data_IF_021020799419
#
_entry.id   IF_021020799419
#
_cell.length_a   1.000
_cell.length_b   1.000
_cell.length_c   1.000
_cell.angle_alpha   90.00
_cell.angle_beta   90.00
_cell.angle_gamma   90.00
#
_symmetry.space_group_name_H-M   'P 1'
#
loop_
_entity.id
_entity.type
_entity.pdbx_description
1 polymer ?
#
# COMPACT_ATOMS: atom_id res chain seq x y z
N UNK A 1 -14.82 7.99 7.19
CA UNK A 1 -16.82 7.74 6.78
C UNK A 1 -17.39 8.29 5.60
N UNK A 2 -16.79 9.06 5.01
CA UNK A 2 -17.24 10.08 4.10
C UNK A 2 -17.22 8.47 2.89
N UNK A 3 -16.28 8.25 2.38
CA UNK A 3 -15.95 7.36 1.56
C UNK A 3 -16.97 6.14 1.72
N UNK A 4 -16.57 5.22 2.85
CA UNK A 4 -17.60 4.20 3.32
C UNK A 4 -19.09 4.32 2.60
N UNK A 5 -19.42 5.50 3.37
CA UNK A 5 -21.00 5.84 3.05
C UNK A 5 -21.13 5.88 1.41
N UNK A 6 -20.26 6.80 1.20
CA UNK A 6 -20.26 6.85 -1.03
C UNK A 6 -20.66 5.25 -1.35
N UNK A 7 -19.17 4.60 -0.86
CA UNK A 7 -18.96 3.15 -1.71
C UNK A 7 -20.58 2.47 -1.20
N UNK A 8 -20.97 2.79 0.01
CA UNK A 8 -22.22 1.86 0.44
C UNK A 8 -23.57 1.64 -0.53
N UNK A 9 -23.58 3.19 -0.47
CA UNK A 9 -24.53 3.78 -1.76
C UNK A 9 -24.47 3.39 -3.41
N UNK A 10 -23.03 3.51 -3.38
CA UNK A 10 -22.98 2.98 -4.83
C UNK A 10 -23.28 1.84 -5.40
N UNK A 11 -22.54 0.87 -3.91
CA UNK A 11 -23.06 -0.86 -4.12
C UNK A 11 -24.29 -1.05 -4.05
N UNK A 12 -25.40 -0.16 -2.95
CA UNK A 12 -26.60 -0.62 -3.04
C UNK A 12 -27.43 0.00 -4.42
N UNK A 13 -26.87 0.81 -5.10
CA UNK A 13 -27.40 1.12 -6.68
C UNK A 13 -27.00 -0.15 -7.79
N UNK A 14 -25.89 -0.48 -7.72
CA UNK A 14 -25.25 -1.93 -8.33
C UNK A 14 -26.20 -3.01 -8.83
N UNK A 15 -26.28 -3.18 -7.00
CA UNK A 15 -27.41 -4.43 -6.60
C UNK A 15 -28.49 -4.38 -7.52
N UNK A 16 -29.59 -3.40 -6.90
CA UNK A 16 -30.57 -2.95 -7.73
C UNK A 16 -30.45 -2.67 -9.36
N UNK A 17 -30.06 -2.82 -9.67
CA UNK A 17 -29.51 -2.59 -11.22
C UNK A 17 -28.96 -3.76 -12.31
N UNK A 18 -28.95 -5.01 -11.16
CA UNK A 18 -28.54 -6.39 -11.64
C UNK A 18 -27.21 -6.56 -11.75
N UNK A 19 -26.58 -5.85 -10.69
CA UNK A 19 -25.19 -6.20 -10.72
C UNK A 19 -24.74 -7.25 -9.65
N UNK A 20 -24.88 -8.37 -10.04
CA UNK A 20 -24.96 -9.28 -9.25
C UNK A 20 -23.25 -9.70 -8.80
N UNK A 21 -23.33 -10.49 -7.33
CA UNK A 21 -22.20 -10.62 -6.80
C UNK A 21 -21.99 -11.98 -7.69
N UNK A 22 -20.87 -11.74 -8.53
CA UNK A 22 -19.88 -12.88 -8.92
C UNK A 22 -20.20 -14.02 -8.29
N UNK A 23 -20.36 -15.38 -8.05
CA UNK A 23 -19.79 -16.99 -7.75
C UNK A 23 -18.54 -16.67 -7.41
N UNK A 24 -17.65 -17.48 -6.16
CA UNK A 24 -16.23 -17.16 -5.84
C UNK A 24 -15.76 -18.20 -6.67
N UNK A 25 -14.69 -18.13 -7.53
CA UNK A 25 -13.82 -18.38 -8.47
C UNK A 25 -12.82 -19.71 -7.18
N UNK A 26 -13.21 -20.95 -7.55
CA UNK A 26 -12.33 -21.93 -6.87
C UNK A 26 -10.58 -22.06 -6.73
N UNK A 27 -10.44 -21.34 -7.89
CA UNK A 27 -8.83 -20.95 -8.00
C UNK A 27 -8.39 -19.69 -6.84
N UNK A 28 -9.07 -18.60 -6.51
CA UNK A 28 -9.24 -17.62 -5.63
C UNK A 28 -9.17 -17.83 -4.91
N UNK A 29 -10.23 -18.97 -4.27
CA UNK A 29 -10.50 -20.03 -2.70
C UNK A 29 -8.98 -20.36 -2.55
N UNK A 30 -8.36 -21.14 -3.47
CA UNK A 30 -7.66 -22.04 -3.26
C UNK A 30 -6.16 -21.00 -2.91
N UNK A 31 -6.39 -20.10 -3.68
CA UNK A 31 -4.97 -19.27 -3.70
C UNK A 31 -4.83 -18.45 -2.11
N UNK A 32 -6.21 -18.17 -1.83
CA UNK A 32 -6.27 -17.51 -0.14
C UNK A 32 -6.24 -18.54 1.01
N UNK A 33 -6.50 -19.55 0.81
CA UNK A 33 -6.01 -21.14 1.81
C UNK A 33 -4.60 -21.52 1.85
N UNK A 34 -3.80 -21.20 0.25
CA UNK A 34 -2.76 -22.00 0.17
C UNK A 34 -1.61 -20.72 0.88
N UNK A 35 -2.56 -19.33 1.05
CA UNK A 35 -1.41 -18.79 1.21
C UNK A 35 -1.38 -18.43 3.28
N UNK A 36 -2.62 -18.75 3.59
CA UNK A 36 -2.79 -19.36 5.05
C UNK A 36 -2.32 -20.40 5.58
N UNK A 37 -2.41 -21.36 4.68
CA UNK A 37 -1.91 -22.79 4.84
C UNK A 37 -0.35 -22.92 5.26
N UNK A 38 0.34 -22.15 3.84
CA UNK A 38 1.86 -21.49 4.55
C UNK A 38 2.38 -20.94 5.18
N UNK A 39 1.89 -20.27 6.05
CA UNK A 39 2.14 -19.83 7.43
C UNK A 39 1.77 -20.73 8.20
N UNK A 40 0.68 -21.48 8.16
CA UNK A 40 0.50 -22.22 9.80
C UNK A 40 1.48 -23.49 9.33
N UNK A 41 1.75 -23.70 8.60
CA UNK A 41 2.69 -25.50 8.12
C UNK A 41 4.43 -25.01 8.21
N UNK A 42 4.49 -23.34 8.26
CA UNK A 42 5.72 -23.34 8.36
C UNK A 42 6.49 -23.95 9.65
N UNK A 43 7.63 -24.58 9.18
CA UNK A 43 8.57 -24.98 10.47
C UNK A 43 9.59 -24.23 10.97
N UNK A 44 9.79 -23.25 10.06
CA UNK A 44 11.30 -22.55 9.91
C UNK A 44 11.23 -20.88 9.33
N UNK A 45 12.14 -20.06 9.18
CA UNK A 45 11.53 -18.83 8.61
C UNK A 45 11.61 -17.51 10.19
N UNK A 46 11.38 -16.35 9.56
CA UNK A 46 11.05 -15.38 10.15
C UNK A 46 10.45 -14.69 11.09
N UNK A 47 10.64 -15.05 12.48
CA UNK A 47 9.38 -14.01 13.29
C UNK A 47 8.76 -12.75 13.16
N UNK A 48 7.13 -12.91 13.05
CA UNK A 48 6.66 -11.69 12.86
C UNK A 48 6.75 -9.94 13.59
N UNK A 49 6.68 -10.49 14.73
CA UNK A 49 7.18 -9.23 15.76
C UNK A 49 9.20 -8.29 15.08
N UNK A 50 9.84 -9.35 14.69
CA UNK A 50 10.95 -8.82 14.01
C UNK A 50 10.95 -8.28 12.93
N UNK A 51 10.46 -8.75 12.10
CA UNK A 51 10.24 -8.24 10.18
C UNK A 51 9.03 -7.11 10.56
N UNK A 52 7.92 -6.79 11.14
CA UNK A 52 7.19 -6.22 11.46
C UNK A 52 8.39 -4.70 12.15
N UNK A 53 8.90 -4.93 13.21
CA UNK A 53 10.01 -3.43 13.34
C UNK A 53 10.51 -3.16 12.51
N UNK A 54 11.45 -4.39 11.61
CA UNK A 54 12.85 -3.98 10.70
C UNK A 54 11.81 -3.12 9.78
N UNK A 55 10.21 -3.53 9.02
CA UNK A 55 9.51 -2.85 8.34
C UNK A 55 9.51 -1.36 8.93
N UNK A 56 9.08 -0.91 10.07
CA UNK A 56 8.64 -0.02 10.85
C UNK A 56 9.90 1.04 10.45
N UNK A 57 10.82 0.59 10.74
CA UNK A 57 12.33 1.32 11.18
C UNK A 57 12.69 1.78 9.74
N UNK A 58 12.59 0.85 8.83
CA UNK A 58 12.70 0.98 7.42
C UNK A 58 12.29 2.52 6.99
N UNK A 59 10.40 2.17 6.74
CA UNK A 59 9.65 3.51 6.67
C UNK A 59 9.69 4.41 7.46
N UNK A 60 10.49 4.62 8.44
CA UNK A 60 10.57 5.71 9.40
C UNK A 60 11.91 6.20 9.11
N UNK A 61 13.01 5.57 8.51
CA UNK A 61 14.15 6.71 8.56
C UNK A 61 14.50 6.62 7.10
N UNK A 62 13.68 5.96 6.20
CA UNK A 62 14.03 6.55 4.76
C UNK A 62 12.87 7.05 3.79
N UNK A 63 11.22 6.99 4.66
CA UNK A 63 10.28 7.61 3.89
C UNK A 63 9.31 8.36 4.84
N UNK A 64 9.94 8.99 5.90
CA UNK A 64 9.60 9.81 6.86
C UNK A 64 9.47 10.90 6.32
N UNK A 65 9.01 12.28 7.12
CA UNK A 65 8.94 13.63 6.56
C UNK A 65 9.77 14.17 5.54
N UNK A 66 11.08 14.93 5.91
CA UNK A 66 12.10 14.48 4.61
C UNK A 66 12.35 13.56 4.19
N UNK A 67 12.30 13.68 2.52
CA UNK A 67 12.99 12.92 1.99
C UNK A 67 13.77 13.30 0.83
N UNK A 68 14.66 12.31 0.77
CA UNK A 68 15.84 12.54 0.02
C UNK A 68 16.04 11.36 -1.02
N UNK A 69 16.63 11.37 -2.49
CA UNK A 69 16.36 10.10 -3.48
C UNK A 69 17.55 9.12 -2.82
N UNK A 70 18.67 9.59 -2.06
CA UNK A 70 19.30 8.52 -2.20
C UNK A 70 19.32 8.08 -0.77
N UNK A 71 18.64 8.54 0.34
CA UNK A 71 18.07 7.72 1.08
C UNK A 71 17.10 6.91 0.69
N UNK A 72 15.94 7.65 0.12
CA UNK A 72 14.81 6.51 -0.36
C UNK A 72 15.38 5.49 -1.18
N UNK A 73 16.22 5.33 -1.76
CA UNK A 73 16.92 4.31 -2.42
C UNK A 73 17.36 3.02 -2.11
N UNK A 74 18.24 3.71 -1.04
CA UNK A 74 18.32 2.94 0.58
C UNK A 74 17.21 1.97 0.71
N UNK A 75 16.54 2.74 1.04
CA UNK A 75 14.57 2.50 1.69
C UNK A 75 14.48 1.27 0.56
N UNK A 76 14.94 1.32 -0.54
CA UNK A 76 13.99 0.79 -1.51
C UNK A 76 15.00 -0.79 -1.57
N UNK A 77 15.71 -0.79 -1.67
CA UNK A 77 16.46 -1.65 -1.23
C UNK A 77 16.16 -2.49 -0.07
N UNK A 78 16.56 -2.10 0.78
CA UNK A 78 15.94 -2.95 2.34
C UNK A 78 14.48 -3.30 2.31
N UNK A 79 13.58 -2.72 1.71
CA UNK A 79 12.21 -3.29 1.27
C UNK A 79 12.54 -4.33 0.43
N UNK A 80 13.53 -4.88 -0.18
CA UNK A 80 13.17 -6.14 -1.25
C UNK A 80 14.13 -7.64 -0.20
N UNK A 81 14.79 -6.81 0.48
CA UNK A 81 15.31 -8.05 1.82
C UNK A 81 14.26 -8.30 2.81
N UNK A 82 13.51 -7.34 3.01
CA UNK A 82 11.94 -7.56 3.89
C UNK A 82 11.15 -8.42 3.21
N UNK A 83 10.82 -7.77 1.65
CA UNK A 83 9.98 -9.00 1.06
C UNK A 83 10.27 -10.44 1.17
N UNK A 84 11.66 -10.81 1.08
CA UNK A 84 11.97 -12.03 1.11
C UNK A 84 11.78 -12.82 2.39
N UNK A 85 11.35 -11.87 3.61
CA UNK A 85 11.50 -12.35 4.93
C UNK A 85 9.75 -12.24 5.30
N UNK A 86 8.98 -11.42 4.79
CA UNK A 86 7.41 -11.40 4.68
C UNK A 86 7.28 -12.83 4.03
N UNK A 87 7.98 -13.18 2.98
CA UNK A 87 7.41 -14.78 2.20
C UNK A 87 7.90 -15.72 2.83
N UNK A 88 8.39 -15.74 3.99
CA UNK A 88 9.03 -16.93 5.17
C UNK A 88 8.81 -16.59 6.30
N UNK A 89 7.68 -15.81 6.70
CA UNK A 89 7.33 -15.98 7.92
C UNK A 89 7.19 -17.47 8.74
N UNK A 90 7.18 -17.45 9.94
CA UNK A 90 7.11 -18.31 10.97
C UNK A 90 6.36 -18.08 12.41
N UNK A 91 5.25 -19.20 13.05
CA UNK A 91 4.47 -18.87 13.67
C UNK A 91 4.85 -20.20 14.51
N UNK A 92 5.15 -19.75 16.18
CA UNK A 92 5.23 -20.69 16.91
C UNK A 92 4.16 -20.95 17.32
N UNK A 93 3.40 -19.89 17.50
CA UNK A 93 1.84 -20.85 18.12
C UNK A 93 1.42 -21.63 16.42
N UNK A 94 0.77 -22.46 16.78
CA UNK A 94 -0.16 -23.26 15.60
C UNK A 94 -1.79 -23.42 15.98
N UNK A 95 -1.84 -22.91 17.23
CA UNK A 95 -3.38 -23.05 18.00
C UNK A 95 -4.54 -22.27 16.61
N UNK A 96 -5.37 -22.85 16.48
CA UNK A 96 -6.80 -22.27 15.42
C UNK A 96 -7.44 -21.61 16.24
N UNK A 97 -7.49 -21.18 17.24
CA UNK A 97 -8.28 -20.53 18.42
C UNK A 97 -7.51 -19.41 19.02
N UNK A 98 -8.00 -18.10 19.04
CA UNK A 98 -7.41 -16.61 19.36
C UNK A 98 -5.80 -16.70 19.26
N UNK A 99 -5.60 -17.06 18.14
CA UNK A 99 -3.99 -17.03 17.46
C UNK A 99 -3.93 -15.61 17.07
N UNK A 100 -3.46 -14.56 17.98
CA UNK A 100 -3.18 -13.19 17.67
C UNK A 100 -2.04 -13.01 16.47
N UNK A 101 -0.62 -14.27 17.08
CA UNK A 101 0.02 -13.93 15.97
C UNK A 101 -0.20 -14.53 14.39
N UNK A 102 -0.83 -15.35 14.34
CA UNK A 102 -1.50 -15.27 12.80
C UNK A 102 -2.00 -14.39 12.48
N UNK A 103 -2.67 -13.51 12.86
CA UNK A 103 -3.67 -12.31 12.81
C UNK A 103 -2.35 -11.59 12.61
N UNK A 104 -1.34 -11.23 13.08
CA UNK A 104 -0.26 -10.64 12.87
C UNK A 104 0.75 -10.81 11.68
N UNK A 105 0.26 -12.08 11.43
CA UNK A 105 1.39 -12.60 10.25
C UNK A 105 0.62 -12.04 9.32
N UNK A 106 -0.46 -12.17 8.73
CA UNK A 106 -1.64 -11.51 7.60
C UNK A 106 -1.65 -10.00 7.53
N UNK A 107 -1.71 -9.35 8.70
CA UNK A 107 -1.44 -7.89 8.80
C UNK A 107 -0.22 -7.49 8.51
N UNK A 108 1.11 -8.09 8.70
CA UNK A 108 2.51 -7.81 7.69
C UNK A 108 2.52 -7.86 6.59
N UNK A 109 1.49 -9.11 6.35
CA UNK A 109 1.73 -9.50 4.62
C UNK A 109 0.75 -8.19 4.05
N UNK A 110 -0.11 -7.55 4.43
CA UNK A 110 -0.88 -6.70 3.66
C UNK A 110 0.28 -5.15 3.96
N UNK A 111 0.35 -4.87 5.53
CA UNK A 111 1.62 -3.67 5.37
C UNK A 111 2.35 -3.83 5.18
N UNK A 112 3.57 -4.64 4.41
CA UNK A 112 4.41 -4.15 3.66
C UNK A 112 3.65 -4.06 2.30
N UNK A 113 2.85 -4.68 1.56
CA UNK A 113 2.09 -4.08 0.66
C UNK A 113 1.78 -3.13 0.52
N UNK A 114 1.09 -2.47 1.37
CA UNK A 114 1.35 -0.86 1.61
C UNK A 114 2.06 0.02 1.73
N UNK A 115 3.11 -0.65 2.63
CA UNK A 115 4.58 0.18 2.20
C UNK A 115 5.43 0.06 1.20
N UNK A 116 5.45 -0.40 0.65
CA UNK A 116 6.41 -0.68 -0.87
C UNK A 116 5.57 0.05 -1.76
N UNK A 117 4.21 0.12 -1.92
CA UNK A 117 3.45 1.05 -2.81
C UNK A 117 4.14 2.21 -2.92
N UNK A 118 3.68 2.57 -1.31
CA UNK A 118 4.10 4.56 -0.62
C UNK A 118 5.57 4.52 -0.78
N UNK A 119 6.22 3.30 -0.61
CA UNK A 119 7.99 3.73 -0.62
C UNK A 119 8.06 3.81 -2.04
N UNK A 120 7.46 3.47 -3.38
CA UNK A 120 7.90 3.28 -4.37
C UNK A 120 7.30 4.43 -5.22
N UNK A 121 6.14 5.11 -4.84
CA UNK A 121 5.58 5.96 -5.58
C UNK A 121 6.23 7.33 -4.74
N UNK A 122 6.80 7.52 -3.42
CA UNK A 122 7.37 8.87 -3.13
C UNK A 122 8.54 8.63 -3.63
N UNK A 123 9.50 7.44 -4.04
CA UNK A 123 10.64 7.36 -4.65
C UNK A 123 10.56 8.26 -6.13
N UNK A 124 10.05 7.70 -6.97
CA UNK A 124 9.42 8.09 -8.44
C UNK A 124 9.34 9.58 -8.39
N UNK A 125 8.36 10.13 -7.59
CA UNK A 125 7.50 11.21 -7.42
C UNK A 125 8.71 12.77 -7.09
N UNK A 126 9.07 13.49 -8.48
CA UNK A 126 10.60 14.34 -8.32
C UNK A 126 9.96 15.69 -7.81
N UNK A 127 8.78 15.97 -7.21
CA UNK A 127 8.37 16.93 -6.92
C UNK A 127 8.24 16.94 -5.25
N UNK A 128 8.37 18.25 -4.34
CA UNK A 128 7.19 18.24 -3.16
C UNK A 128 5.54 19.17 -3.13
N UNK A 129 5.01 17.79 -2.98
CA UNK A 129 3.76 17.90 -2.95
C UNK A 129 2.73 18.03 -1.64
N UNK A 130 1.82 18.37 -0.83
CA UNK A 130 0.92 18.41 0.24
C UNK A 130 2.31 17.67 1.50
N UNK A 131 1.75 17.10 1.97
CA UNK A 131 2.54 15.97 3.08
C UNK A 131 3.79 15.31 1.82
N UNK A 132 3.74 15.43 0.92
CA UNK A 132 4.63 14.95 0.35
C UNK A 132 5.93 15.61 0.20
N UNK A 133 7.28 16.06 1.42
CA UNK A 133 8.42 17.20 0.91
C UNK A 133 9.74 16.12 0.31
N UNK A 134 10.10 16.46 -0.58
CA UNK A 134 10.92 16.67 -1.33
C UNK A 134 12.45 17.54 -0.74
N UNK A 135 13.60 17.17 0.00
CA UNK A 135 14.59 17.81 0.16
C UNK A 135 15.31 18.46 -1.42
N UNK A 136 15.91 17.39 -1.74
CA UNK A 136 16.46 17.41 -3.38
C UNK A 136 15.67 17.82 -4.10
N UNK A 137 13.89 18.35 -4.06
CA UNK A 137 12.81 18.89 -5.56
C UNK A 137 11.72 19.57 -4.25
N UNK A 138 12.07 20.56 -4.26
CA UNK A 138 11.60 21.48 -2.93
C UNK A 138 10.36 22.19 -3.78
N UNK A 139 10.40 22.35 -5.21
CA UNK A 139 9.25 22.72 -5.48
C UNK A 139 7.68 21.63 -6.14
N UNK A 140 6.90 22.51 -6.49
CA UNK A 140 6.00 21.56 -7.28
C UNK A 140 6.04 22.22 -8.47
N UNK A 141 5.63 20.33 -8.99
CA UNK A 141 6.01 20.73 -10.41
C UNK A 141 4.69 19.84 -10.82
N UNK A 142 3.42 21.13 -11.56
CA UNK A 142 2.62 20.67 -12.05
C UNK A 142 2.62 20.48 -13.74
N UNK A 143 3.50 20.87 -14.34
CA UNK A 143 3.81 19.98 -15.78
C UNK A 143 3.93 18.55 -15.98
N UNK A 144 4.39 17.91 -14.89
CA UNK A 144 4.90 16.15 -14.75
C UNK A 144 4.17 15.88 -13.51
N UNK A 145 3.72 16.33 -12.62
CA UNK A 145 3.37 15.74 -11.43
C UNK A 145 1.94 16.14 -10.84
N UNK A 146 1.21 16.93 -11.45
CA UNK A 146 -0.15 17.37 -11.42
C UNK A 146 -1.08 15.62 -11.94
N UNK A 147 -0.69 14.83 -11.42
CA UNK A 147 -1.40 13.77 -12.06
C UNK A 147 -1.30 12.58 -10.35
N UNK A 148 -2.14 11.37 -9.89
CA UNK A 148 -2.16 10.31 -9.38
C UNK A 148 -0.83 9.69 -9.51
N UNK A 149 -0.31 9.01 -9.13
CA UNK A 149 1.02 7.73 -8.72
C UNK A 149 0.12 6.77 -8.65
N UNK A 150 -0.37 5.60 -9.43
CA UNK A 150 -0.87 4.37 -9.11
C UNK A 150 0.17 3.44 -9.86
N UNK A 151 0.60 2.31 -8.57
CA UNK A 151 1.06 1.20 -8.39
C UNK A 151 1.06 0.00 -8.75
N UNK A 152 1.27 -0.82 -9.58
CA UNK A 152 0.97 -2.20 -9.66
C UNK A 152 1.65 -2.84 -9.12
N UNK A 153 1.15 -3.82 -7.96
CA UNK A 153 2.37 -4.77 -6.78
C UNK A 153 2.85 -5.82 -7.29
N UNK A 154 1.83 -6.31 -8.75
CA UNK A 154 2.02 -7.62 -9.80
C UNK A 154 3.22 -7.21 -10.76
N UNK A 155 3.14 -6.22 -11.53
CA UNK A 155 4.47 -5.54 -12.60
C UNK A 155 5.27 -4.96 -11.85
N UNK A 156 5.23 -4.45 -10.61
CA UNK A 156 5.79 -3.51 -9.80
C UNK A 156 6.00 -2.45 -10.66
N UNK A 157 5.36 -2.01 -11.27
CA UNK A 157 5.25 -0.68 -12.06
C UNK A 157 4.34 0.66 -11.51
N UNK A 158 4.73 1.77 -12.03
CA UNK A 158 4.03 2.93 -11.21
C UNK A 158 3.57 3.75 -12.81
N UNK A 159 2.38 3.96 -13.01
CA UNK A 159 1.97 4.90 -13.31
C UNK A 159 1.45 5.84 -13.45
N UNK A 160 0.61 6.69 -14.62
CA UNK A 160 0.51 8.39 -13.74
C UNK A 160 -1.23 7.91 -14.43
N UNK A 161 -2.42 9.01 -13.49
CA UNK A 161 -3.33 9.13 -13.65
C UNK A 161 -3.72 10.85 -13.62
N UNK A 162 -4.12 11.30 -14.81
CA UNK A 162 -4.96 12.40 -14.75
C UNK A 162 -5.79 12.76 -13.68
N UNK A 163 -5.18 13.93 -12.64
CA UNK A 163 -6.41 14.53 -11.54
C UNK A 163 -7.79 15.06 -12.80
N UNK A 164 -8.69 14.85 -12.21
CA UNK A 164 -9.77 14.78 -12.45
C UNK A 164 -10.48 16.47 -12.18
N UNK A 165 -10.27 17.36 -12.42
CA UNK A 165 -10.69 18.47 -12.17
C UNK A 165 -12.48 19.13 -13.20
N UNK A 166 -13.10 18.10 -13.31
CA UNK A 166 -14.49 18.58 -14.06
C UNK A 166 -15.57 17.02 -13.21
N UNK A 167 -15.33 17.10 -12.20
CA UNK A 167 -16.64 16.83 -11.34
C UNK A 167 -18.26 17.06 -11.49
N UNK A 168 -18.73 16.02 -11.14
CA UNK A 168 -20.58 16.15 -12.04
C UNK A 168 -21.14 16.85 -11.06
N UNK A 169 -20.28 17.33 -9.67
CA UNK A 169 -21.66 17.46 -8.61
C UNK A 169 -20.53 18.29 -7.56
N UNK A 170 -19.98 18.71 -8.03
CA UNK A 170 -19.04 19.77 -6.69
C UNK A 170 -18.44 20.78 -7.65
N UNK A 171 -18.18 22.28 -6.76
CA UNK A 171 -16.92 22.88 -7.65
C UNK A 171 -15.80 22.73 -7.64
N UNK A 172 -15.05 22.77 -8.58
CA UNK A 172 -13.52 22.18 -9.13
C UNK A 172 -12.64 23.89 -7.55
N UNK A 173 -11.53 23.84 -7.61
CA UNK A 173 -10.60 24.65 -6.99
C UNK A 173 -9.65 24.13 -7.92
N UNK A 174 -9.00 25.82 -8.37
CA UNK A 174 -7.97 25.80 -8.78
C UNK A 174 -6.54 25.24 -7.93
N UNK A 175 -5.48 24.50 -8.45
CA UNK A 175 -4.48 24.21 -7.45
C UNK A 175 -3.73 25.76 -7.03
N UNK A 176 -3.22 25.57 -6.00
CA UNK A 176 -3.01 27.02 -5.30
C UNK A 176 -1.72 25.89 -4.25
N UNK A 177 -0.64 27.67 -4.44
CA UNK A 177 0.42 27.60 -3.43
C UNK A 177 0.13 27.60 -2.05
N UNK A 178 0.36 26.41 -1.32
CA UNK A 178 -0.14 26.72 0.10
C UNK A 178 0.90 27.30 1.16
N UNK A 179 -0.35 28.52 1.56
CA UNK A 179 0.24 29.15 2.59
C UNK A 179 0.26 28.85 4.10
N UNK A 180 0.80 28.75 4.43
CA UNK A 180 0.67 28.89 6.29
C UNK A 180 0.14 30.10 7.23
#
# INVERSE_FOLDING_TARGET
MVFGRAAGIHIQEALKTGGGVADANSDDINQALDGLNKINSSSDGFEVAEVKRELQSVMQNYFGVFRRGDYMEKGVAALNEIREKVSTLHLKDKSMAFNTSRVEALELQNLFEVAEATAIASFQRTESRGAHARDDFKERDDENWLCHSLYDPIQKTLSKRDVNFEPAQVDTFEPKVRTY
#
